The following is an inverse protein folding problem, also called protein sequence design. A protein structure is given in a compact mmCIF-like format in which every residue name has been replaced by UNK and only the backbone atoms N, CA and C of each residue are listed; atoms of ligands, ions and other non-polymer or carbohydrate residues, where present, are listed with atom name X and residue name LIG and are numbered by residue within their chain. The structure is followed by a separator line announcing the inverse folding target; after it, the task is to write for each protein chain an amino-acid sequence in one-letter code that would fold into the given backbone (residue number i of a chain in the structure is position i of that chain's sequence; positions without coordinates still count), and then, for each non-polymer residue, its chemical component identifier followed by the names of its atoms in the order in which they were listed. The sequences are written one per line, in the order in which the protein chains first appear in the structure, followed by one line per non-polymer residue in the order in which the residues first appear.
data_IF_642888618039
#
_entry.id   IF_642888618039
#
_cell.length_a   1.000
_cell.length_b   1.000
_cell.length_c   1.000
_cell.angle_alpha   90.00
_cell.angle_beta   90.00
_cell.angle_gamma   90.00
#
_symmetry.space_group_name_H-M   'P 1'
#
loop_
_entity.id
_entity.type
_entity.pdbx_description
1 polymer ?
#
# COMPACT_ATOMS: atom_id res chain seq x y z
N UNK A 1 6.30 -18.89 7.86
CA UNK A 1 4.41 -19.00 8.11
C UNK A 1 4.61 -17.66 8.29
N UNK A 2 3.46 -16.87 8.40
CA UNK A 2 2.94 -15.35 8.34
C UNK A 2 3.39 -14.97 10.14
N UNK A 3 3.78 -15.50 11.06
CA UNK A 3 4.74 -15.79 12.17
C UNK A 3 5.63 -15.75 11.97
N UNK A 4 6.88 -16.02 11.33
CA UNK A 4 8.23 -16.63 11.72
C UNK A 4 8.96 -15.21 10.92
N UNK A 5 10.19 -15.56 12.01
CA UNK A 5 11.22 -14.60 12.23
C UNK A 5 11.43 -14.86 10.78
N UNK A 6 12.75 -13.85 9.92
CA UNK A 6 13.17 -14.45 8.96
C UNK A 6 14.71 -13.60 10.00
N UNK A 7 15.28 -15.12 9.77
CA UNK A 7 17.10 -14.86 9.85
C UNK A 7 18.02 -13.86 9.57
N UNK A 8 18.22 -13.08 10.72
CA UNK A 8 19.11 -12.11 10.21
C UNK A 8 18.34 -10.72 9.67
N UNK A 9 17.04 -10.17 9.95
CA UNK A 9 16.21 -9.20 9.50
C UNK A 9 15.45 -9.07 10.74
N UNK A 10 15.83 -7.53 11.12
CA UNK A 10 15.09 -6.98 12.21
C UNK A 10 13.66 -6.96 12.78
N UNK A 11 12.90 -6.54 11.82
CA UNK A 11 11.54 -7.26 11.79
C UNK A 11 10.92 -8.40 11.07
N UNK A 12 10.06 -8.94 12.03
CA UNK A 12 9.09 -10.20 11.86
C UNK A 12 8.70 -9.93 10.37
N UNK A 13 7.83 -11.06 10.14
CA UNK A 13 7.18 -11.31 8.75
C UNK A 13 5.67 -10.56 8.60
N UNK A 14 5.24 -10.42 10.01
CA UNK A 14 3.93 -9.59 10.17
C UNK A 14 4.18 -7.97 9.82
N UNK A 15 5.57 -7.38 10.31
CA UNK A 15 5.62 -6.14 10.62
C UNK A 15 6.20 -6.14 8.94
N UNK A 16 6.91 -6.99 8.35
CA UNK A 16 7.45 -6.58 6.99
C UNK A 16 5.90 -6.58 6.13
N UNK A 17 4.89 -7.52 6.17
CA UNK A 17 3.60 -7.14 5.75
C UNK A 17 2.78 -6.18 5.78
N UNK A 18 2.97 -5.89 7.35
CA UNK A 18 2.27 -4.00 7.84
C UNK A 18 2.95 -3.39 6.72
N UNK A 19 4.30 -3.34 6.41
CA UNK A 19 5.49 -2.26 5.67
C UNK A 19 4.96 -2.40 4.33
N UNK A 20 4.94 -3.20 3.63
CA UNK A 20 4.21 -3.52 2.09
C UNK A 20 2.81 -3.08 2.05
N UNK A 21 2.09 -3.46 2.56
CA UNK A 21 0.75 -2.53 2.90
C UNK A 21 0.61 -0.88 2.57
N UNK A 22 2.02 -0.81 2.97
CA UNK A 22 1.99 1.04 2.92
C UNK A 22 2.57 1.99 1.75
N UNK A 23 2.90 0.58 1.03
CA UNK A 23 3.77 1.07 -0.70
C UNK A 23 2.45 1.75 -1.77
N UNK A 24 2.54 2.88 -1.95
CA UNK A 24 1.64 3.78 -2.59
C UNK A 24 2.29 3.15 -3.89
N UNK A 25 1.51 2.57 -4.71
CA UNK A 25 1.84 2.21 -6.36
C UNK A 25 0.67 2.77 -7.32
N UNK A 26 1.74 3.31 -8.44
CA UNK A 26 1.08 3.74 -9.90
C UNK A 26 0.83 2.31 -10.75
N UNK A 27 0.30 2.15 -11.54
CA UNK A 27 0.23 0.82 -12.08
C UNK A 27 -0.71 1.53 -13.73
N UNK A 28 -0.11 1.61 -14.83
CA UNK A 28 -0.76 2.24 -15.94
C UNK A 28 -0.53 0.89 -16.59
N UNK A 29 -0.91 -0.50 -16.38
CA UNK A 29 -1.76 -1.49 -17.37
C UNK A 29 -2.49 -2.56 -15.75
N UNK A 30 -3.66 -3.23 -16.78
CA UNK A 30 -4.62 -3.81 -16.22
C UNK A 30 -3.71 -5.50 -15.78
N UNK A 31 -2.95 -5.49 -16.35
CA UNK A 31 -2.16 -7.07 -15.58
C UNK A 31 -1.41 -7.14 -14.73
N UNK A 32 -1.62 -8.35 -14.16
CA UNK A 32 -0.69 -8.49 -12.94
C UNK A 32 0.60 -8.27 -13.05
N UNK A 33 1.22 -7.29 -12.02
CA UNK A 33 2.91 -7.10 -11.73
C UNK A 33 3.45 -7.71 -10.87
N UNK A 34 4.82 -8.39 -11.17
CA UNK A 34 5.64 -8.75 -10.87
C UNK A 34 6.49 -8.37 -9.85
N UNK A 35 6.75 -7.65 -8.38
CA UNK A 35 7.79 -6.72 -7.74
C UNK A 35 8.82 -7.48 -7.18
N UNK A 36 10.04 -7.48 -6.96
CA UNK A 36 11.10 -8.13 -6.76
C UNK A 36 11.96 -6.93 -5.65
N UNK A 37 12.17 -7.68 -4.34
CA UNK A 37 13.16 -6.94 -3.97
C UNK A 37 14.63 -8.16 -3.26
N UNK A 38 15.58 -7.87 -3.55
CA UNK A 38 16.73 -8.47 -3.82
C UNK A 38 17.44 -8.21 -2.98
N UNK A 39 18.20 -7.80 -1.92
CA UNK A 39 19.20 -6.97 -1.06
C UNK A 39 20.19 -7.58 -0.02
N UNK A 40 21.39 -7.40 -0.45
CA UNK A 40 22.22 -8.18 0.75
C UNK A 40 22.68 -6.83 1.55
N UNK A 41 22.37 -7.30 2.87
CA UNK A 41 22.88 -6.59 4.30
C UNK A 41 24.30 -6.36 4.52
N UNK A 42 24.51 -5.43 5.08
CA UNK A 42 24.07 -4.66 6.07
C UNK A 42 23.41 -3.31 5.51
N UNK A 43 21.95 -3.37 5.19
CA UNK A 43 21.24 -2.31 4.41
C UNK A 43 19.95 -2.07 5.23
N UNK A 44 19.30 -1.27 5.37
CA UNK A 44 17.84 -0.49 5.40
C UNK A 44 16.84 -0.41 4.07
N UNK A 45 16.32 -1.50 3.53
CA UNK A 45 15.73 -1.90 2.41
C UNK A 45 14.09 -0.98 2.67
N UNK A 46 14.31 0.09 1.69
CA UNK A 46 13.16 1.21 0.89
C UNK A 46 12.17 0.59 0.33
N UNK A 47 11.28 1.18 0.21
CA UNK A 47 10.28 0.99 -1.23
C UNK A 47 11.26 0.90 -2.37
N UNK A 48 12.19 2.30 -2.18
CA UNK A 48 12.84 2.40 -3.92
C UNK A 48 13.84 1.26 -3.78
N UNK A 49 13.97 0.09 -3.57
CA UNK A 49 14.57 -0.94 -3.60
C UNK A 49 13.99 -2.06 -4.22
N UNK A 50 12.58 -1.83 -4.79
CA UNK A 50 11.71 -2.42 -5.22
C UNK A 50 12.31 -2.44 -6.99
N UNK A 51 12.44 -3.36 -7.37
CA UNK A 51 12.36 -4.09 -8.77
C UNK A 51 11.39 -3.87 -9.59
N UNK A 52 10.47 -3.51 -10.61
CA UNK A 52 9.31 -3.24 -11.20
C UNK A 52 9.20 -3.16 -12.69
N UNK A 53 8.58 -3.73 -13.13
CA UNK A 53 8.58 -3.15 -14.92
C UNK A 53 8.27 -1.37 -14.67
N UNK A 54 8.18 -0.97 -16.37
CA UNK A 54 8.45 0.32 -16.58
C UNK A 54 6.63 0.30 -16.57
N UNK A 55 5.50 -0.29 -16.10
CA UNK A 55 4.17 0.28 -16.16
C UNK A 55 3.90 0.34 -14.47
N UNK A 56 5.44 0.14 -13.41
CA UNK A 56 4.95 0.39 -12.20
C UNK A 56 5.62 1.47 -11.96
N UNK A 57 4.66 2.48 -10.85
CA UNK A 57 5.83 3.64 -10.36
C UNK A 57 5.37 3.56 -8.42
N UNK A 58 6.77 3.65 -7.83
CA UNK A 58 6.43 4.03 -6.68
C UNK A 58 6.36 5.40 -5.64
N UNK A 59 5.09 5.68 -5.01
CA UNK A 59 4.86 6.99 -5.17
C UNK A 59 5.96 7.11 -3.85
N UNK A 60 5.95 6.19 -2.96
CA UNK A 60 7.00 7.06 -1.52
C UNK A 60 8.33 5.59 -1.86
N UNK A 61 9.06 6.05 -2.10
CA UNK A 61 10.21 5.34 -2.38
C UNK A 61 11.07 5.22 -0.81
N UNK A 62 10.90 6.05 -0.41
CA UNK A 62 11.59 6.36 0.73
C UNK A 62 10.84 5.73 2.10
N UNK A 63 9.91 5.19 1.98
CA UNK A 63 9.32 4.02 2.92
C UNK A 63 10.05 3.05 3.55
N UNK A 64 10.87 2.87 4.74
CA UNK A 64 10.96 1.51 5.01
C UNK A 64 10.22 0.14 5.16
N UNK A 65 10.80 -0.81 4.55
CA UNK A 65 10.25 -1.79 4.62
C UNK A 65 10.62 -2.92 5.65
N UNK A 66 12.13 -2.54 5.54
CA UNK A 66 12.90 -3.68 6.71
C UNK A 66 14.48 -3.58 6.61
N UNK A 67 15.64 -3.92 7.99
CA UNK A 67 16.17 -3.72 8.13
C UNK A 67 17.15 -5.17 8.64
N UNK A 68 18.12 -5.43 7.36
CA UNK A 68 18.98 -6.38 7.34
C UNK A 68 20.41 -6.36 7.13
N UNK A 69 20.82 -7.45 8.38
CA UNK A 69 21.79 -7.68 9.03
C UNK A 69 23.22 -7.92 7.89
N UNK A 70 24.21 -7.88 8.62
CA UNK A 70 25.93 -7.78 7.78
C UNK A 70 25.77 -9.27 7.47
N UNK A 71 25.95 -9.88 6.07
CA UNK A 71 26.00 -11.33 5.85
C UNK A 71 25.10 -12.07 5.20
N UNK A 72 23.50 -11.13 5.83
CA UNK A 72 22.27 -11.66 5.00
C UNK A 72 21.75 -11.20 4.11
N UNK A 73 20.44 -11.87 3.60
CA UNK A 73 20.12 -11.35 2.05
C UNK A 73 19.13 -11.53 2.21
N UNK A 74 17.84 -10.74 2.05
CA UNK A 74 16.60 -10.51 1.48
C UNK A 74 15.80 -10.86 0.56
N UNK A 75 15.30 -12.13 0.09
CA UNK A 75 14.82 -12.16 -1.08
C UNK A 75 13.68 -12.01 -1.01
N UNK A 76 12.57 -11.22 -1.74
CA UNK A 76 11.04 -11.48 -1.73
C UNK A 76 10.20 -10.63 -3.00
N UNK A 77 9.60 -11.86 -3.62
CA UNK A 77 8.61 -11.26 -4.88
C UNK A 77 6.74 -11.43 -3.80
N UNK A 78 6.62 -9.96 -4.57
CA UNK A 78 5.24 -9.46 -4.78
C UNK A 78 4.30 -9.62 -6.04
N UNK A 79 3.29 -9.89 -5.94
CA UNK A 79 2.52 -9.50 -7.40
C UNK A 79 1.20 -8.40 -6.68
N UNK A 80 1.28 -7.49 -7.52
CA UNK A 80 0.73 -5.97 -7.66
C UNK A 80 -0.30 -5.96 -8.97
N UNK A 81 -1.68 -5.33 -8.64
CA UNK A 81 -2.46 -5.61 -9.83
C UNK A 81 -3.33 -3.87 -9.10
N UNK A 82 -4.25 -3.56 -10.48
CA UNK A 82 -4.97 -2.58 -9.99
C UNK A 82 -6.32 -3.08 -9.96
N UNK A 83 -6.90 -2.59 -8.69
CA UNK A 83 -8.35 -2.26 -8.22
C UNK A 83 -8.90 -1.99 -7.67
N UNK A 84 -10.22 -2.28 -7.05
CA UNK A 84 -11.49 -1.14 -6.81
C UNK A 84 -11.46 -1.40 -5.10
N UNK A 85 -11.00 0.00 -3.79
CA UNK A 85 -11.72 -0.47 -2.71
C UNK A 85 -10.79 -1.59 -2.01
N UNK A 86 -11.39 -2.05 -1.38
CA UNK A 86 -10.85 -3.53 -0.46
C UNK A 86 -10.61 -5.33 -1.03
N UNK A 87 -10.11 -5.50 -0.95
CA UNK A 87 -10.17 -7.01 -0.97
C UNK A 87 -9.40 -8.07 0.17
N UNK A 88 -10.03 -8.91 0.79
CA UNK A 88 -9.65 -9.04 2.01
C UNK A 88 -7.84 -10.23 1.54
N UNK A 89 -7.40 -10.84 2.60
CA UNK A 89 -6.79 -11.50 2.50
C UNK A 89 -7.08 -13.62 2.03
N UNK A 90 -8.55 -13.12 2.39
CA UNK A 90 -9.52 -14.42 2.27
C UNK A 90 -9.65 -14.26 0.77
N UNK A 91 -10.18 -13.73 0.28
CA UNK A 91 -11.02 -13.10 -0.57
C UNK A 91 -9.61 -13.45 -2.12
N UNK A 92 -8.46 -12.83 -1.71
CA UNK A 92 -7.44 -13.16 -2.33
C UNK A 92 -6.55 -14.48 -2.55
N UNK A 93 -6.69 -15.26 -1.41
CA UNK A 93 -6.65 -16.99 -1.68
C UNK A 93 -7.70 -17.56 -2.26
N UNK A 94 -9.22 -17.42 -2.07
CA UNK A 94 -9.79 -17.79 -2.75
C UNK A 94 -9.95 -17.79 -4.66
N UNK A 95 -9.21 -16.78 -4.92
CA UNK A 95 -9.08 -16.63 -6.28
C UNK A 95 -8.06 -16.48 -6.89
N UNK A 96 -7.07 -16.99 -5.80
CA UNK A 96 -5.85 -18.10 -6.64
C UNK A 96 -6.16 -19.67 -6.61
N UNK A 97 -6.77 -19.80 -7.68
CA UNK A 97 -6.29 -21.25 -7.61
C UNK A 97 -5.25 -22.15 -7.82
N UNK A 98 -5.27 -22.68 -6.87
CA UNK A 98 -3.94 -23.58 -6.51
C UNK A 98 -2.49 -22.64 -6.29
N UNK A 99 -2.51 -22.13 -5.17
CA UNK A 99 -1.93 -20.95 -4.80
C UNK A 99 -0.65 -22.11 -3.91
N UNK A 100 0.94 -21.51 -4.57
CA UNK A 100 1.72 -22.33 -4.29
C UNK A 100 2.40 -22.70 -2.66
N UNK A 101 3.09 -23.82 -1.89
CA UNK A 101 3.72 -23.39 -1.11
C UNK A 101 4.82 -22.40 -0.35
N UNK A 102 4.31 -21.68 0.08
CA UNK A 102 5.34 -20.26 0.70
C UNK A 102 4.62 -19.26 0.10
N UNK A 103 3.84 -18.77 -0.73
CA UNK A 103 2.96 -17.46 -0.77
C UNK A 103 1.71 -17.02 0.48
N UNK A 104 1.87 -15.96 0.88
CA UNK A 104 1.32 -15.58 1.96
C UNK A 104 0.15 -14.37 1.19
N UNK A 105 -1.46 -14.73 1.39
CA UNK A 105 -2.04 -13.84 0.36
C UNK A 105 -1.90 -12.95 1.41
N UNK A 106 -1.96 -11.63 1.07
CA UNK A 106 -2.71 -10.67 1.76
C UNK A 106 -3.77 -9.38 1.34
N UNK A 107 -3.87 -8.79 2.25
CA UNK A 107 -5.04 -7.95 1.88
C UNK A 107 -4.55 -6.97 1.50
N UNK A 108 -5.39 -6.87 -0.28
CA UNK A 108 -5.47 -5.79 -1.05
C UNK A 108 -6.29 -4.40 -1.22
N UNK A 109 -5.15 -3.08 -0.67
CA UNK A 109 -5.85 -1.78 -0.54
C UNK A 109 -5.65 -1.09 -1.71
N UNK A 110 -7.11 -0.78 -2.46
CA UNK A 110 -6.49 0.11 -3.43
C UNK A 110 -7.64 0.91 -3.42
N UNK A 111 -7.79 1.55 -2.83
CA UNK A 111 -8.37 2.85 -2.16
C UNK A 111 -7.30 3.98 -1.83
N UNK A 112 -7.04 4.87 -2.47
CA UNK A 112 -6.05 5.98 -2.50
C UNK A 112 -6.07 6.85 -1.41
N UNK A 113 -7.51 6.98 -0.73
CA UNK A 113 -8.25 7.41 0.32
C UNK A 113 -7.39 6.93 1.59
N UNK A 114 -6.81 7.23 2.10
CA UNK A 114 -6.57 6.90 3.77
C UNK A 114 -7.60 7.42 4.89
N UNK A 115 -7.96 8.81 4.86
CA UNK A 115 -8.97 9.15 5.73
C UNK A 115 -9.94 10.42 4.71
N UNK A 116 -11.27 10.49 5.51
CA UNK A 116 -11.99 11.86 5.24
C UNK A 116 -12.73 11.93 6.60
N UNK A 117 -12.52 13.10 7.01
CA UNK A 117 -13.40 13.57 7.98
C UNK A 117 -14.46 14.98 7.30
N UNK A 118 -15.81 14.92 8.10
CA UNK A 118 -16.62 16.04 7.71
C UNK A 118 -16.59 16.40 8.55
N UNK A 119 -17.64 17.92 8.40
CA UNK A 119 -18.37 18.94 9.47
C UNK A 119 -18.95 19.73 8.77
N UNK A 120 -20.36 19.85 9.38
CA UNK A 120 -21.79 20.62 8.72
C UNK A 120 -21.66 21.41 10.25
N UNK A 121 -21.73 22.64 9.58
CA UNK A 121 -22.12 23.96 10.51
C UNK A 121 -23.30 24.68 9.58
N UNK A 122 -23.95 25.62 10.00
CA UNK A 122 -25.19 26.77 9.85
C UNK A 122 -24.13 27.64 9.53
N UNK A 123 -24.66 27.83 8.37
CA UNK A 123 -24.32 29.04 7.69
C UNK A 123 -25.25 30.26 7.19
N UNK A 124 -24.70 31.39 7.74
CA UNK A 124 -25.70 32.42 7.44
C UNK A 124 -25.55 33.11 5.97
N UNK A 125 -25.94 33.15 5.06
CA UNK A 125 -25.80 33.85 3.92
C UNK A 125 -26.47 35.16 3.37
N UNK A 126 -26.26 36.31 3.97
CA UNK A 126 -26.60 37.83 3.92
C UNK A 126 -28.06 37.55 4.84
N UNK A 127 -29.04 37.70 4.58
CA UNK A 127 -30.47 37.45 5.95
C UNK A 127 -30.83 36.33 5.63
N UNK A 128 -30.31 35.06 4.93
CA UNK A 128 -30.92 33.47 4.97
C UNK A 128 -30.12 32.77 5.48
N UNK A 129 -30.30 31.60 6.97
CA UNK A 129 -30.29 31.08 7.71
C UNK A 129 -30.49 29.45 7.33
N UNK A 130 -30.71 29.24 6.27
CA UNK A 130 -31.00 28.14 5.77
C UNK A 130 -29.92 27.28 5.27
N UNK A 131 -28.76 27.86 5.50
CA UNK A 131 -27.68 27.03 4.15
C UNK A 131 -26.88 26.49 5.36
N UNK A 132 -26.18 25.15 4.90
CA UNK A 132 -24.83 24.48 5.97
C UNK A 132 -23.78 24.66 4.83
N UNK A 133 -23.09 25.02 6.07
CA UNK A 133 -21.38 25.39 5.35
C UNK A 133 -20.59 23.67 5.89
N UNK A 134 -20.31 22.88 4.78
CA UNK A 134 -20.14 21.32 4.91
C UNK A 134 -18.27 22.04 4.54
N UNK A 135 -17.71 21.34 5.54
CA UNK A 135 -16.37 21.54 5.52
C UNK A 135 -15.42 19.69 4.97
N UNK A 136 -14.84 19.32 4.43
CA UNK A 136 -14.38 18.28 4.18
C UNK A 136 -12.79 18.05 4.33
N UNK A 137 -12.09 17.36 5.45
CA UNK A 137 -10.67 17.23 5.26
C UNK A 137 -10.48 15.85 4.58
N UNK A 138 -9.54 15.64 3.82
CA UNK A 138 -9.37 14.28 2.87
C UNK A 138 -7.90 14.26 2.51
N UNK A 139 -7.64 13.06 2.95
CA UNK A 139 -6.17 12.91 3.01
C UNK A 139 -6.27 11.81 2.47
N UNK A 140 -5.08 11.38 1.32
CA UNK A 140 -4.48 10.69 0.15
C UNK A 140 -3.38 10.52 0.14
N UNK A 141 -3.08 8.77 -0.12
CA UNK A 141 -1.60 8.14 -0.37
C UNK A 141 -0.85 8.97 -1.68
N UNK A 142 -1.55 9.87 -1.87
CA UNK A 142 -0.19 10.50 -3.46
C UNK A 142 -0.97 9.59 -4.55
N UNK A 143 -1.04 8.55 -4.84
CA UNK A 143 -1.75 7.83 -6.12
C UNK A 143 -2.59 8.89 -6.78
N UNK A 144 -3.19 9.82 -5.94
CA UNK A 144 -4.52 10.80 -6.85
C UNK A 144 -4.18 11.78 -5.65
N UNK A 145 -4.79 13.33 -6.17
CA UNK A 145 -4.93 14.07 -5.50
C UNK A 145 -6.69 14.17 -4.61
N UNK A 146 -6.70 14.88 -3.65
CA UNK A 146 -7.70 14.79 -2.93
C UNK A 146 -8.56 15.77 -3.60
N UNK A 147 -8.56 16.51 -4.17
CA UNK A 147 -9.32 17.12 -5.10
C UNK A 147 -9.54 16.23 -6.36
N UNK A 148 -8.99 15.96 -7.06
CA UNK A 148 -9.61 14.71 -8.23
C UNK A 148 -10.20 13.50 -7.62
N UNK A 149 -10.24 12.82 -6.33
CA UNK A 149 -11.15 11.93 -5.51
C UNK A 149 -12.03 12.25 -5.39
N UNK A 150 -12.87 13.82 -5.06
CA UNK A 150 -14.32 14.24 -5.29
C UNK A 150 -14.73 14.65 -6.16
N UNK A 151 -14.12 14.64 -7.09
CA UNK A 151 -14.78 15.33 -8.72
C UNK A 151 -15.53 14.30 -8.98
#
# INVERSE_FOLDING_TARGET
HEFSSVEGVTEDVTQIILNIKKIALKIDSEDDKTLEIDVKGPAVVTAGDIQADGDVTILNPDLQLATVADGVELHMQMTANTGRGYVSADDNKSRMEDLPIGVLPIDSIYTPIERVNYNVEDARVGQRNDYDKLTLDVWSDGSITPSEAIS
#
